data_IF_989821224003
#
_entry.id   IF_989821224003
#
_cell.length_a   1.000
_cell.length_b   1.000
_cell.length_c   1.000
_cell.angle_alpha   90.00
_cell.angle_beta   90.00
_cell.angle_gamma   90.00
#
_symmetry.space_group_name_H-M   'P 1'
#
loop_
_entity.id
_entity.type
_entity.pdbx_description
1 polymer ?
#
# COMPACT_ATOMS: atom_id res chain seq x y z
N UNK A 1 6.95 23.73 0.86
CA UNK A 1 7.80 23.67 -0.03
C UNK A 1 7.07 23.53 -0.88
N UNK A 2 7.35 24.43 -2.34
CA UNK A 2 6.40 24.51 -3.29
C UNK A 2 7.50 24.28 -4.40
N UNK A 3 7.48 22.67 -4.80
CA UNK A 3 8.25 22.21 -5.67
C UNK A 3 8.05 21.49 -5.98
N UNK A 4 7.63 21.63 -7.94
CA UNK A 4 6.63 21.04 -8.85
C UNK A 4 7.58 19.61 -9.03
N UNK A 5 9.07 19.82 -8.72
CA UNK A 5 9.75 18.15 -8.76
C UNK A 5 9.78 17.54 -8.01
N UNK A 6 9.51 17.94 -6.62
CA UNK A 6 9.13 17.35 -5.32
C UNK A 6 7.84 16.90 -5.66
N UNK A 7 6.76 17.41 -5.50
CA UNK A 7 5.53 16.98 -6.09
C UNK A 7 5.07 15.60 -6.85
N UNK A 8 5.71 15.79 -7.91
CA UNK A 8 5.75 14.86 -9.27
C UNK A 8 6.46 13.86 -8.82
N UNK A 9 7.63 13.50 -8.09
CA UNK A 9 8.37 12.43 -7.75
C UNK A 9 7.53 11.73 -6.17
N UNK A 10 7.16 12.45 -5.79
CA UNK A 10 6.48 12.21 -4.46
C UNK A 10 5.09 10.98 -5.07
N UNK A 11 4.25 11.97 -6.07
CA UNK A 11 3.11 11.42 -6.99
C UNK A 11 3.56 10.26 -7.31
N UNK A 12 5.01 10.07 -7.96
CA UNK A 12 5.52 9.14 -8.87
C UNK A 12 5.76 7.51 -8.14
N UNK A 13 6.17 7.99 -6.69
CA UNK A 13 6.41 6.86 -5.64
C UNK A 13 5.28 6.37 -5.19
N UNK A 14 4.30 7.07 -5.01
CA UNK A 14 3.08 6.80 -3.47
C UNK A 14 2.25 5.81 -5.52
N UNK A 15 2.37 6.33 -6.63
CA UNK A 15 1.59 5.61 -6.97
C UNK A 15 2.80 4.29 -7.69
N UNK A 16 3.42 4.16 -7.23
CA UNK A 16 4.04 2.98 -7.90
C UNK A 16 3.62 1.99 -6.83
N UNK A 17 4.08 2.40 -5.21
CA UNK A 17 3.52 1.60 -4.23
C UNK A 17 2.22 1.03 -4.46
N UNK A 18 1.14 1.88 -4.74
CA UNK A 18 -0.42 1.69 -4.29
C UNK A 18 -0.45 0.43 -5.83
N UNK A 19 0.10 0.63 -6.72
CA UNK A 19 0.02 -0.45 -8.00
C UNK A 19 0.89 -1.85 -7.55
N UNK A 20 1.91 -1.54 -7.07
CA UNK A 20 2.82 -2.75 -7.16
C UNK A 20 2.04 -3.42 -6.05
N UNK A 21 1.59 -2.40 -4.74
CA UNK A 21 1.14 -3.57 -3.56
C UNK A 21 -0.49 -4.13 -4.05
N UNK A 22 -1.07 -3.49 -5.02
CA UNK A 22 -2.36 -3.91 -5.38
C UNK A 22 -2.11 -5.33 -5.88
N UNK A 23 -0.80 -5.11 -6.88
CA UNK A 23 -0.98 -6.94 -7.54
C UNK A 23 -0.29 -7.80 -6.31
N UNK A 24 0.26 -7.47 -6.04
CA UNK A 24 0.73 -8.55 -4.50
C UNK A 24 -0.31 -8.94 -3.55
N UNK A 25 -1.39 -8.20 -3.31
CA UNK A 25 -2.84 -8.68 -2.33
C UNK A 25 -3.72 -9.07 -3.52
N UNK A 26 -3.64 -9.02 -4.57
CA UNK A 26 -4.29 -9.27 -5.74
C UNK A 26 -3.94 -11.10 -5.99
N UNK A 27 -2.58 -11.46 -5.82
CA UNK A 27 -1.38 -12.28 -6.08
C UNK A 27 -2.02 -13.38 -5.00
N UNK A 28 -1.66 -12.45 -3.55
CA UNK A 28 -2.41 -13.43 -2.44
C UNK A 28 -3.52 -14.17 -2.42
N UNK A 29 -4.35 -13.22 -2.91
CA UNK A 29 -6.17 -13.67 -2.78
C UNK A 29 -6.05 -14.61 -3.19
N UNK A 30 -5.59 -14.37 -4.92
CA UNK A 30 -5.84 -15.57 -5.93
C UNK A 30 -4.93 -16.76 -5.24
N UNK A 31 -3.95 -16.93 -4.86
CA UNK A 31 -3.19 -18.38 -4.13
C UNK A 31 -4.16 -18.73 -3.04
N UNK A 32 -4.12 -17.85 -2.59
CA UNK A 32 -4.43 -18.86 -1.10
C UNK A 32 -5.89 -19.09 -0.79
N UNK A 33 -6.73 -18.58 -2.13
CA UNK A 33 -8.60 -18.71 -2.17
C UNK A 33 -9.09 -18.12 -0.84
N UNK A 34 -8.56 -17.00 -0.57
CA UNK A 34 -8.87 -16.31 0.76
C UNK A 34 -10.72 -15.82 0.35
N UNK A 35 -11.01 -15.52 -0.51
CA UNK A 35 -12.28 -15.17 -1.15
C UNK A 35 -13.77 -15.87 -0.14
N UNK A 36 -14.36 -14.81 0.75
CA UNK A 36 -15.75 -15.64 1.14
C UNK A 36 -16.40 -14.76 1.33
N UNK A 37 -17.83 -15.00 1.32
CA UNK A 37 -18.57 -13.75 2.20
C UNK A 37 -18.29 -13.49 3.53
N UNK A 38 -18.14 -12.06 3.37
CA UNK A 38 -17.83 -11.21 4.47
C UNK A 38 -16.36 -11.57 5.21
N UNK A 39 -15.63 -11.97 4.69
CA UNK A 39 -14.14 -12.22 4.37
C UNK A 39 -13.38 -11.07 4.73
N UNK A 40 -12.27 -10.60 5.30
CA UNK A 40 -11.69 -9.41 5.17
C UNK A 40 -10.35 -9.42 5.31
N UNK A 41 -9.15 -9.02 4.73
CA UNK A 41 -7.92 -9.17 5.11
C UNK A 41 -7.37 -8.20 5.58
N UNK A 42 -6.79 -8.15 6.82
CA UNK A 42 -6.27 -6.64 7.87
C UNK A 42 -4.92 -6.42 6.89
N UNK A 43 -4.74 -5.36 6.24
CA UNK A 43 -3.29 -4.86 5.68
C UNK A 43 -2.81 -4.11 7.06
N UNK A 44 -1.25 -3.92 6.83
CA UNK A 44 -0.57 -3.16 7.27
C UNK A 44 0.71 -2.48 6.05
N UNK A 45 1.03 -1.14 6.05
CA UNK A 45 2.13 -1.06 5.22
C UNK A 45 3.00 0.45 6.47
N UNK A 46 4.10 -0.27 6.19
CA UNK A 46 5.22 1.03 6.96
C UNK A 46 6.50 1.90 5.85
N UNK A 47 5.83 3.09 6.29
CA UNK A 47 6.96 4.16 5.01
C UNK A 47 7.81 4.59 6.24
N UNK A 48 9.57 4.24 5.76
CA UNK A 48 10.51 5.00 6.39
C UNK A 48 11.26 5.57 5.50
N UNK A 49 12.03 6.87 5.74
CA UNK A 49 12.76 7.06 5.04
C UNK A 49 14.33 7.20 5.42
N UNK A 50 15.40 6.89 4.90
CA UNK A 50 16.68 6.59 5.01
C UNK A 50 17.34 8.03 5.86
N UNK A 51 17.77 8.51 6.80
CA UNK A 51 18.68 9.32 7.38
C UNK A 51 17.74 10.41 8.27
N UNK A 52 16.33 9.72 8.07
CA UNK A 52 15.34 10.25 9.06
C UNK A 52 14.46 9.44 9.93
N UNK A 53 13.78 10.25 10.72
CA UNK A 53 13.06 9.60 11.67
C UNK A 53 11.30 9.23 11.27
N UNK A 54 11.03 9.67 10.25
CA UNK A 54 10.09 9.20 10.00
C UNK A 54 9.43 7.83 10.00
N UNK A 55 8.39 7.38 10.10
CA UNK A 55 7.67 6.21 10.65
C UNK A 55 6.48 6.23 10.66
N UNK A 56 6.13 5.96 9.67
CA UNK A 56 4.79 6.36 9.72
C UNK A 56 4.08 4.72 8.88
N UNK A 57 3.24 3.88 9.93
CA UNK A 57 2.01 2.86 9.89
C UNK A 57 1.11 3.30 9.34
N UNK A 58 0.39 2.83 7.96
CA UNK A 58 -0.76 2.52 7.76
C UNK A 58 -1.92 1.49 7.93
N UNK A 59 -2.70 1.27 8.52
CA UNK A 59 -3.16 0.18 8.71
C UNK A 59 -4.77 -0.09 7.59
N UNK A 60 -5.27 -1.12 7.74
CA UNK A 60 -6.25 -1.13 6.69
C UNK A 60 -7.75 -2.23 6.69
N UNK A 61 -8.18 -2.46 6.16
CA UNK A 61 -8.95 -3.68 6.10
C UNK A 61 -9.34 -3.34 4.77
N UNK A 62 -9.30 -4.62 3.71
CA UNK A 62 -9.82 -5.22 2.43
C UNK A 62 -10.59 -6.08 3.01
N UNK A 63 -11.76 -5.91 2.02
CA UNK A 63 -13.41 -6.55 2.11
C UNK A 63 -12.95 -7.92 0.76
N UNK A 64 -13.19 -8.84 1.10
CA UNK A 64 -12.52 -9.97 0.09
C UNK A 64 -14.19 -10.58 -0.85
N UNK A 65 -15.05 -10.27 -0.31
CA UNK A 65 -16.12 -10.35 -0.58
C UNK A 65 -17.63 -9.26 -0.98
#
# INVERSE_FOLDING_TARGET
MENERFNMSLRKYLKHVGVTSQQEIERLVREHGLEGEGAKLKVKMVLTADGTDLHHEVDGEIDLS
#
